data_IF_319646613071
#
_entry.id   IF_319646613071
#
_cell.length_a   1.000
_cell.length_b   1.000
_cell.length_c   1.000
_cell.angle_alpha   90.00
_cell.angle_beta   90.00
_cell.angle_gamma   90.00
#
_symmetry.space_group_name_H-M   'P 1'
#
loop_
_entity.id
_entity.type
_entity.pdbx_description
1 polymer ?
#
# COMPACT_ATOMS: atom_id res chain seq x y z
N UNK A 1 32.65 -3.49 -1.28
CA UNK A 1 31.44 -3.04 -0.68
C UNK A 1 30.41 -1.74 -1.53
N UNK A 2 29.70 -2.90 -2.07
CA UNK A 2 28.14 -1.54 -2.56
C UNK A 2 27.49 -2.83 -3.70
N UNK A 3 27.95 -3.69 -3.54
CA UNK A 3 26.27 -4.85 -3.92
C UNK A 3 25.53 -5.47 -3.14
N UNK A 4 25.20 -5.05 -1.68
CA UNK A 4 24.40 -5.34 -0.95
C UNK A 4 23.05 -3.76 -0.97
N UNK A 5 23.36 -2.56 -1.64
CA UNK A 5 22.67 -1.93 -1.74
C UNK A 5 21.41 -1.54 -2.62
N UNK A 6 21.34 -2.31 -3.81
CA UNK A 6 20.58 -2.13 -4.86
C UNK A 6 19.07 -3.10 -4.49
N UNK A 7 18.95 -4.03 -3.52
CA UNK A 7 17.83 -5.37 -3.37
C UNK A 7 17.13 -4.40 -2.30
N UNK A 8 17.03 -2.62 -1.66
CA UNK A 8 16.72 -2.13 -0.71
C UNK A 8 15.62 -1.51 -1.35
N UNK A 9 15.25 -1.58 -2.15
CA UNK A 9 14.20 -0.95 -3.28
C UNK A 9 13.33 -1.54 -3.74
N UNK A 10 13.55 -2.96 -3.99
CA UNK A 10 12.75 -4.02 -4.70
C UNK A 10 11.77 -4.80 -3.95
N UNK A 11 11.98 -4.40 -2.18
CA UNK A 11 10.83 -5.70 -1.28
C UNK A 11 9.52 -3.59 -1.17
N UNK A 12 10.16 -2.36 -0.89
CA UNK A 12 9.03 -2.19 -0.83
C UNK A 12 7.66 -2.15 -1.73
N UNK A 13 7.91 -2.65 -3.00
CA UNK A 13 6.71 -2.73 -3.76
C UNK A 13 5.82 -4.14 -3.62
N UNK A 14 6.42 -5.13 -4.09
CA UNK A 14 5.92 -6.78 -3.41
C UNK A 14 5.41 -6.23 -2.10
N UNK A 15 5.97 -5.52 -1.30
CA UNK A 15 5.24 -4.59 0.40
C UNK A 15 3.63 -3.77 -0.66
N UNK A 16 3.88 -3.18 -1.24
CA UNK A 16 2.68 -2.19 -1.38
C UNK A 16 1.51 -3.21 -1.94
N UNK A 17 2.12 -3.82 -3.19
CA UNK A 17 1.33 -5.05 -3.80
C UNK A 17 0.29 -5.81 -2.96
N UNK A 18 1.59 -6.54 -1.84
CA UNK A 18 0.41 -7.65 -0.91
C UNK A 18 -0.13 -6.69 0.10
N UNK A 19 0.29 -5.46 0.51
CA UNK A 19 -0.41 -4.85 1.42
C UNK A 19 -1.60 -4.50 0.86
N UNK A 20 -1.77 -3.71 -0.56
CA UNK A 20 -3.37 -3.37 -0.91
C UNK A 20 -3.86 -4.59 -1.37
N UNK A 21 -3.28 -5.84 -1.95
CA UNK A 21 -4.21 -6.85 -2.14
C UNK A 21 -4.35 -7.32 -0.56
N UNK A 22 -4.06 -7.71 0.51
CA UNK A 22 -4.40 -7.57 1.54
C UNK A 22 -5.61 -6.83 2.13
N UNK A 23 -6.08 -5.37 2.28
CA UNK A 23 -6.74 -4.32 2.24
C UNK A 23 -7.81 -4.65 1.09
N UNK A 24 -7.49 -5.45 -0.01
CA UNK A 24 -9.03 -5.01 -0.85
C UNK A 24 -9.88 -6.71 -0.51
N UNK A 25 -8.78 -7.11 -0.58
CA UNK A 25 -9.61 -9.20 -0.05
C UNK A 25 -10.01 -9.13 1.46
N UNK A 26 -9.48 -8.10 2.19
CA UNK A 26 -10.63 -7.57 3.31
C UNK A 26 -11.53 -6.93 2.85
N UNK A 27 -11.55 -6.41 1.95
CA UNK A 27 -12.67 -5.00 1.98
C UNK A 27 -14.14 -5.87 1.00
N UNK A 28 -13.48 -6.80 -0.09
CA UNK A 28 -14.12 -7.31 -1.38
C UNK A 28 -14.97 -8.44 -0.41
N UNK A 29 -15.02 -9.26 0.70
CA UNK A 29 -15.63 -10.35 1.70
C UNK A 29 -16.77 -9.79 1.93
N UNK A 30 -17.27 -8.20 2.54
CA UNK A 30 -18.60 -7.67 3.20
C UNK A 30 -19.50 -7.07 2.08
N UNK A 31 -19.73 -7.40 0.68
CA UNK A 31 -20.76 -7.26 0.18
C UNK A 31 -21.33 -8.64 -0.82
N UNK A 32 -22.77 -8.61 -0.39
CA UNK A 32 -23.53 -9.43 -0.80
C UNK A 32 -23.25 -10.75 -1.34
N UNK A 33 -24.68 -11.41 -0.86
CA UNK A 33 -24.63 -12.89 -1.04
C UNK A 33 -25.42 -12.81 -2.86
N UNK A 34 -24.39 -13.24 -3.71
CA UNK A 34 -24.83 -13.56 -5.13
C UNK A 34 -23.51 -14.37 -5.72
N UNK A 35 -24.32 -15.74 -5.91
CA UNK A 35 -23.33 -16.63 -6.41
C UNK A 35 -22.14 -16.24 -7.21
N UNK A 36 -20.76 -16.31 -6.97
CA UNK A 36 -19.87 -16.17 -7.77
C UNK A 36 -19.89 -16.77 -8.98
N UNK A 37 -20.93 -16.00 -10.28
CA UNK A 37 -20.52 -16.54 -11.20
C UNK A 37 -19.02 -16.30 -12.36
N UNK A 38 -18.15 -17.77 -11.92
CA UNK A 38 -16.99 -18.13 -11.89
C UNK A 38 -16.36 -17.09 -13.59
N UNK A 39 -15.86 -16.13 -13.32
CA UNK A 39 -15.55 -15.29 -14.42
C UNK A 39 -13.70 -15.48 -14.31
N UNK A 40 -13.14 -14.60 -15.66
CA UNK A 40 -11.64 -14.85 -15.83
C UNK A 40 -10.92 -14.78 -14.64
N UNK A 41 -10.02 -15.33 -14.36
CA UNK A 41 -8.74 -15.54 -13.55
C UNK A 41 -7.15 -15.60 -14.17
N UNK A 42 -6.46 -14.72 -14.26
CA UNK A 42 -4.94 -14.99 -14.28
C UNK A 42 -4.12 -14.41 -13.04
N UNK A 43 -2.95 -15.28 -12.71
CA UNK A 43 -2.51 -15.15 -11.58
C UNK A 43 -0.93 -15.75 -11.73
N UNK A 44 -0.14 -15.51 -10.95
CA UNK A 44 1.26 -16.05 -10.76
C UNK A 44 1.41 -17.66 -10.36
N UNK A 45 2.12 -18.28 -10.47
CA UNK A 45 2.37 -19.60 -9.90
C UNK A 45 2.43 -19.41 -8.37
N UNK A 46 2.01 -20.23 -7.51
CA UNK A 46 1.86 -19.88 -5.89
C UNK A 46 3.30 -21.03 -5.58
N UNK A 47 3.91 -21.66 -5.92
CA UNK A 47 4.59 -22.52 -6.07
C UNK A 47 6.39 -21.62 -6.09
N UNK A 48 6.11 -20.88 -7.29
CA UNK A 48 7.03 -19.47 -8.07
C UNK A 48 7.32 -18.53 -6.63
N UNK A 49 6.28 -18.15 -6.39
CA UNK A 49 5.85 -17.02 -4.73
C UNK A 49 6.76 -17.73 -3.79
N UNK A 50 6.56 -18.79 -4.01
CA UNK A 50 7.34 -19.73 -2.47
C UNK A 50 8.62 -19.26 -2.92
N UNK A 51 9.10 -19.83 -3.97
CA UNK A 51 10.88 -19.79 -4.09
C UNK A 51 11.62 -18.30 -4.14
N UNK A 52 10.35 -17.54 -4.67
CA UNK A 52 11.18 -16.09 -4.63
C UNK A 52 10.73 -15.43 -3.27
N UNK A 53 9.86 -15.60 -1.97
CA UNK A 53 9.39 -15.28 -1.00
C UNK A 53 9.66 -15.76 0.25
N UNK A 54 9.50 -17.30 -0.02
CA UNK A 54 9.61 -18.24 1.46
C UNK A 54 7.64 -17.93 2.01
N UNK A 55 6.73 -17.58 1.16
CA UNK A 55 5.66 -17.17 1.93
C UNK A 55 4.76 -17.93 0.85
N UNK A 56 3.44 -18.72 0.97
CA UNK A 56 2.90 -19.49 0.07
C UNK A 56 1.83 -18.82 -0.53
N UNK A 57 1.83 -17.70 -1.24
CA UNK A 57 0.38 -16.67 -1.57
C UNK A 57 0.50 -16.72 -3.19
N UNK A 58 -1.01 -16.20 -3.94
CA UNK A 58 -0.64 -16.05 -5.14
C UNK A 58 -1.57 -14.76 -5.15
N UNK A 59 -1.19 -14.06 -6.39
CA UNK A 59 -0.60 -12.91 -7.15
C UNK A 59 -1.61 -12.54 -8.35
N UNK A 60 -2.62 -11.92 -8.14
CA UNK A 60 -3.64 -11.92 -9.21
C UNK A 60 -3.36 -10.98 -10.02
N UNK A 61 -3.63 -11.17 -11.71
CA UNK A 61 -3.69 -9.84 -12.82
C UNK A 61 -4.58 -9.64 -13.00
N UNK A 62 -5.43 -10.78 -13.10
CA UNK A 62 -7.04 -10.60 -13.29
C UNK A 62 -7.70 -11.14 -12.18
N UNK A 63 -8.63 -10.69 -11.96
CA UNK A 63 -9.53 -11.80 -10.79
C UNK A 63 -10.75 -10.98 -10.81
N UNK A 64 -11.91 -12.23 -11.01
CA UNK A 64 -13.02 -12.22 -11.41
C UNK A 64 -13.65 -11.55 -13.09
N UNK A 65 -12.90 -11.63 -13.26
CA UNK A 65 -13.06 -11.00 -14.86
C UNK A 65 -13.22 -9.34 -14.99
N UNK A 66 -11.78 -9.03 -14.13
CA UNK A 66 -11.63 -7.58 -13.91
C UNK A 66 -10.03 -7.35 -13.64
N UNK A 67 -8.93 -6.49 -14.32
CA UNK A 67 -7.69 -6.54 -13.66
C UNK A 67 -7.81 -5.30 -12.46
N UNK A 68 -6.68 -6.06 -11.64
CA UNK A 68 -6.67 -5.81 -10.63
C UNK A 68 -6.25 -4.34 -10.30
N UNK A 69 -6.44 -3.14 -9.51
CA UNK A 69 -6.60 -1.78 -9.83
C UNK A 69 -4.26 -1.30 -9.79
N UNK A 70 -4.37 -2.17 -9.02
CA UNK A 70 -2.97 -1.74 -8.73
C UNK A 70 -2.38 -1.73 -10.51
N UNK A 71 -2.69 -2.05 -11.57
CA UNK A 71 -2.03 -2.86 -11.96
C UNK A 71 -2.23 -1.76 -13.48
N UNK A 72 -3.01 -0.97 -13.01
CA UNK A 72 -3.72 0.44 -13.71
C UNK A 72 -3.10 1.75 -13.21
N UNK A 73 -2.23 1.48 -11.88
CA UNK A 73 -1.82 2.84 -11.55
C UNK A 73 -0.70 3.37 -12.58
N UNK A 74 -0.76 4.52 -13.37
CA UNK A 74 0.65 4.96 -14.12
C UNK A 74 1.73 5.22 -13.55
N UNK A 75 2.10 4.83 -12.42
CA UNK A 75 3.17 5.18 -11.88
C UNK A 75 3.91 3.30 -11.39
N UNK A 76 2.98 2.57 -12.13
CA UNK A 76 3.44 0.73 -11.61
C UNK A 76 4.74 0.43 -12.11
N UNK A 77 4.81 0.85 -13.32
CA UNK A 77 6.10 0.26 -14.08
C UNK A 77 7.14 1.30 -13.70
N UNK A 78 7.19 2.55 -12.67
CA UNK A 78 8.66 2.91 -11.95
C UNK A 78 8.94 1.81 -10.69
N UNK A 79 7.63 1.34 -10.00
CA UNK A 79 7.25 0.21 -8.91
C UNK A 79 7.81 -0.80 -9.53
N UNK A 80 8.30 -1.65 -10.70
CA UNK A 80 8.68 -2.89 -10.15
C UNK A 80 9.98 -3.05 -10.55
N UNK A 81 9.96 -4.13 -9.87
CA UNK A 81 11.89 -4.43 -9.68
C UNK A 81 12.33 -5.05 -10.68
N UNK A 82 13.78 -4.76 -10.84
CA UNK A 82 14.42 -5.93 -12.01
C UNK A 82 14.04 -7.37 -11.88
N UNK A 83 14.06 -7.91 -12.81
CA UNK A 83 13.99 -9.67 -12.79
C UNK A 83 15.22 -9.84 -12.79
N UNK A 84 16.03 -10.91 -11.87
CA UNK A 84 17.19 -11.16 -11.55
C UNK A 84 17.74 -12.42 -12.80
N UNK A 85 19.29 -12.09 -12.67
CA UNK A 85 19.90 -13.27 -13.99
C UNK A 85 19.44 -14.37 -13.84
N UNK A 86 19.10 -15.12 -12.39
CA UNK A 86 18.68 -16.81 -12.29
C UNK A 86 17.36 -17.02 -12.92
N UNK A 87 16.44 -16.15 -12.98
CA UNK A 87 14.81 -16.00 -13.46
C UNK A 87 15.20 -16.23 -14.94
N UNK A 88 15.18 -17.68 -15.50
CA UNK A 88 14.75 -17.89 -16.76
C UNK A 88 13.54 -17.83 -17.18
N UNK A 89 12.28 -17.93 -16.38
CA UNK A 89 11.30 -18.12 -16.97
C UNK A 89 10.10 -17.41 -15.80
N UNK A 90 8.41 -17.29 -15.65
CA UNK A 90 7.75 -16.88 -15.00
C UNK A 90 6.81 -18.02 -15.73
N UNK A 91 6.02 -18.53 -14.32
CA UNK A 91 5.01 -19.27 -14.64
C UNK A 91 3.77 -18.89 -14.50
N UNK A 92 2.68 -18.75 -15.30
CA UNK A 92 1.37 -17.96 -14.82
C UNK A 92 -0.01 -18.98 -15.38
N UNK A 93 -0.60 -19.22 -14.17
CA UNK A 93 -1.77 -19.75 -14.23
C UNK A 93 -3.15 -19.03 -14.27
N UNK A 94 -4.14 -19.52 -15.09
CA UNK A 94 -5.04 -18.85 -15.90
C UNK A 94 -6.21 -19.94 -15.85
N UNK A 95 -7.87 -19.51 -15.45
CA UNK A 95 -8.76 -20.13 -16.31
C UNK A 95 -10.13 -19.17 -16.54
N UNK A 96 -10.95 -19.32 -17.83
CA UNK A 96 -11.95 -18.76 -18.39
C UNK A 96 -13.09 -18.48 -17.26
N UNK A 97 -13.02 -20.03 -16.34
CA UNK A 97 -14.26 -20.25 -15.92
C UNK A 97 -15.55 -20.71 -16.36
N UNK A 98 -16.67 -20.41 -16.42
CA UNK A 98 -17.97 -20.44 -17.33
C UNK A 98 -17.70 -19.85 -18.48
N UNK A 99 -17.14 -18.37 -18.52
CA UNK A 99 -17.78 -17.85 -19.79
C UNK A 99 -16.12 -18.01 -20.57
N UNK A 100 -16.46 -17.54 -22.28
CA UNK A 100 -15.13 -18.05 -23.55
C UNK A 100 -14.48 -16.38 -23.48
N UNK A 101 -13.80 -16.63 -23.13
CA UNK A 101 -12.57 -15.70 -23.52
C UNK A 101 -11.33 -15.57 -24.47
N UNK A 102 -10.99 -14.86 -25.23
CA UNK A 102 -9.64 -14.96 -25.78
C UNK A 102 -8.82 -14.40 -25.82
N UNK A 103 -7.34 -14.52 -25.98
CA UNK A 103 -6.14 -13.89 -25.72
C UNK A 103 -5.87 -13.80 -26.84
N UNK A 104 -5.04 -12.42 -26.79
CA UNK A 104 -3.56 -11.50 -27.75
C UNK A 104 -2.19 -11.01 -27.25
N UNK A 105 -1.41 -11.96 -27.16
CA UNK A 105 -0.26 -11.21 -27.08
C UNK A 105 0.30 -10.24 -28.26
N UNK A 106 -0.52 -9.22 -28.06
CA UNK A 106 0.26 -8.60 -29.15
C UNK A 106 1.70 -7.36 -29.33
N UNK A 107 2.09 -7.60 -27.67
CA UNK A 107 3.54 -6.83 -27.37
C UNK A 107 4.15 -8.17 -26.97
N UNK A 108 5.35 -8.96 -27.76
CA UNK A 108 6.24 -9.55 -27.16
C UNK A 108 7.77 -8.99 -27.59
N UNK A 109 8.53 -8.13 -27.15
CA UNK A 109 10.06 -7.28 -27.30
C UNK A 109 11.07 -7.04 -26.53
N UNK A 110 12.04 -7.47 -27.19
CA UNK A 110 13.53 -6.86 -26.24
C UNK A 110 13.22 -5.60 -26.64
N UNK A 111 14.03 -4.74 -26.04
CA UNK A 111 14.06 -3.20 -26.27
C UNK A 111 15.84 -2.75 -26.48
N UNK A 112 16.14 -4.05 -25.43
CA UNK A 112 17.95 -4.44 -25.35
C UNK A 112 18.12 -5.54 -25.89
N UNK A 113 18.38 -6.11 -27.03
CA UNK A 113 18.34 -7.36 -27.98
C UNK A 113 19.77 -8.20 -27.42
N UNK A 114 21.06 -6.88 -27.51
CA UNK A 114 22.53 -7.65 -27.14
C UNK A 114 22.27 -8.06 -25.84
N UNK A 115 21.63 -7.86 -25.33
CA UNK A 115 21.28 -8.30 -23.52
C UNK A 115 20.18 -9.31 -23.11
N UNK A 116 19.19 -8.72 -23.79
CA UNK A 116 18.16 -9.90 -23.73
C UNK A 116 17.42 -10.55 -24.85
N UNK A 117 17.49 -11.72 -25.30
CA UNK A 117 16.56 -11.61 -26.72
C UNK A 117 14.99 -11.59 -26.35
N UNK A 118 14.56 -11.66 -27.50
CA UNK A 118 12.93 -11.22 -27.26
C UNK A 118 12.28 -12.21 -26.55
N UNK A 119 10.98 -12.10 -25.79
CA UNK A 119 10.56 -12.88 -24.78
C UNK A 119 10.02 -13.68 -25.74
N UNK A 120 9.54 -15.42 -25.29
CA UNK A 120 8.85 -15.78 -25.68
C UNK A 120 7.85 -16.23 -24.69
N UNK A 121 6.74 -17.17 -25.61
CA UNK A 121 5.41 -18.08 -24.07
C UNK A 121 5.40 -19.31 -24.77
N UNK A 122 5.50 -20.28 -23.67
CA UNK A 122 4.95 -21.79 -23.96
C UNK A 122 3.83 -21.89 -25.17
N UNK A 123 2.72 -21.13 -25.23
CA UNK A 123 1.31 -20.63 -25.78
C UNK A 123 1.82 -20.67 -27.22
N UNK A 124 0.42 -20.38 -28.24
CA UNK A 124 0.16 -19.58 -29.16
C UNK A 124 -0.08 -18.30 -28.53
N UNK A 125 0.41 -17.25 -29.51
CA UNK A 125 0.59 -15.57 -29.62
C UNK A 125 -1.19 -15.37 -29.27
N UNK A 126 -1.89 -16.12 -29.89
CA UNK A 126 -3.41 -15.65 -29.88
C UNK A 126 -4.01 -17.23 -29.87
N UNK A 127 -4.94 -17.24 -28.57
CA UNK A 127 -6.39 -18.59 -28.90
C UNK A 127 -7.22 -18.69 -27.66
N UNK A 128 -7.67 -19.17 -27.77
CA UNK A 128 -8.67 -19.16 -26.36
C UNK A 128 -8.45 -19.69 -24.98
N UNK A 129 -8.22 -18.93 -24.41
CA UNK A 129 -8.49 -19.19 -22.50
C UNK A 129 -9.08 -20.53 -22.14
N UNK A 130 -8.47 -21.11 -21.48
CA UNK A 130 -8.87 -22.54 -21.10
C UNK A 130 -9.81 -22.34 -19.84
N UNK A 131 -11.13 -22.87 -20.19
CA UNK A 131 -12.11 -23.76 -19.03
C UNK A 131 -11.22 -23.90 -17.81
N UNK A 132 -10.96 -24.78 -17.92
CA UNK A 132 -9.77 -25.23 -16.45
C UNK A 132 -8.44 -24.38 -16.07
N UNK A 133 -8.31 -24.48 -15.05
CA UNK A 133 -7.08 -24.15 -14.59
C UNK A 133 -5.58 -24.66 -15.52
N UNK A 134 -4.80 -24.01 -15.80
CA UNK A 134 -4.17 -24.29 -16.87
C UNK A 134 -3.10 -23.21 -16.92
N UNK A 135 -1.43 -23.91 -17.10
CA UNK A 135 -0.48 -23.21 -16.81
C UNK A 135 0.39 -22.53 -18.07
N UNK A 136 0.95 -21.33 -17.80
CA UNK A 136 1.79 -20.69 -19.42
C UNK A 136 3.17 -20.34 -18.38
N UNK A 137 4.38 -20.47 -19.40
CA UNK A 137 5.28 -19.65 -19.07
C UNK A 137 5.68 -18.50 -19.91
N UNK A 138 6.61 -17.36 -19.72
CA UNK A 138 6.63 -16.61 -20.25
C UNK A 138 8.69 -16.62 -20.00
N UNK A 139 9.30 -17.26 -21.57
CA UNK A 139 10.53 -17.41 -21.22
C UNK A 139 11.20 -16.07 -21.67
N UNK A 140 12.63 -15.85 -20.95
CA UNK A 140 13.15 -14.69 -20.43
C UNK A 140 14.75 -14.75 -21.01
N UNK A 141 14.82 -15.41 -22.30
CA UNK A 141 16.49 -15.67 -22.99
C UNK A 141 17.28 -14.69 -22.57
N UNK A 142 18.44 -14.74 -21.63
CA UNK A 142 19.76 -14.02 -21.90
C UNK A 142 20.28 -14.40 -23.35
N UNK A 143 21.23 -13.00 -23.57
CA UNK A 143 22.02 -13.34 -24.67
C UNK A 143 23.35 -14.09 -24.77
N UNK A 144 23.87 -13.80 -23.21
CA UNK A 144 24.76 -14.77 -22.93
C UNK A 144 26.37 -13.41 -23.41
N UNK A 145 25.99 -12.71 -24.35
CA UNK A 145 27.26 -12.08 -24.89
C UNK A 145 27.42 -10.53 -23.77
N UNK A 146 26.35 -10.23 -23.22
CA UNK A 146 26.45 -9.19 -22.24
C UNK A 146 25.60 -8.56 -20.97
N UNK A 147 26.79 -8.44 -20.11
CA UNK A 147 25.93 -8.04 -18.81
C UNK A 147 25.61 -6.73 -18.72
N UNK A 148 24.24 -7.02 -17.84
CA UNK A 148 23.34 -5.55 -18.06
C UNK A 148 22.24 -5.83 -17.79
N UNK A 149 21.35 -4.49 -17.79
CA UNK A 149 19.77 -4.49 -17.59
C UNK A 149 18.94 -4.36 -18.63
N UNK A 150 18.67 -5.27 -19.00
CA UNK A 150 17.87 -5.09 -20.79
C UNK A 150 15.88 -4.63 -20.06
N UNK A 151 15.50 -4.09 -21.15
CA UNK A 151 14.26 -3.17 -20.94
C UNK A 151 13.37 -4.40 -22.20
N UNK A 152 12.37 -4.47 -21.91
CA UNK A 152 11.40 -5.31 -22.48
C UNK A 152 10.06 -5.02 -21.83
N UNK A 153 9.12 -5.54 -23.33
CA UNK A 153 7.33 -5.08 -23.15
C UNK A 153 6.96 -6.44 -23.41
N UNK A 154 5.72 -6.55 -22.29
CA UNK A 154 4.77 -7.25 -23.15
C UNK A 154 3.17 -7.22 -22.83
N UNK A 155 2.51 -7.29 -24.13
CA UNK A 155 0.77 -6.66 -23.91
C UNK A 155 0.21 -7.88 -24.43
N UNK A 156 -0.95 -7.44 -23.44
CA UNK A 156 -1.83 -8.74 -23.51
C UNK A 156 -3.12 -8.13 -24.31
N UNK A 157 -3.88 -8.76 -24.70
CA UNK A 157 -5.53 -8.32 -24.47
C UNK A 157 -6.23 -9.04 -24.83
N UNK A 158 -7.38 -9.28 -23.60
CA UNK A 158 -8.73 -10.28 -23.68
C UNK A 158 -9.52 -10.18 -24.00
N UNK A 159 -10.40 -10.63 -24.59
CA UNK A 159 -11.68 -10.04 -25.44
C UNK A 159 -12.94 -11.23 -24.79
N UNK A 160 -14.31 -10.98 -24.86
CA UNK A 160 -15.21 -11.93 -24.63
C UNK A 160 -15.28 -12.24 -26.30
N UNK A 161 -16.47 -13.46 -26.57
CA UNK A 161 -16.67 -13.94 -27.72
C UNK A 161 -17.45 -12.68 -28.74
N UNK A 162 -17.94 -11.72 -28.02
CA UNK A 162 -18.41 -10.55 -28.91
C UNK A 162 -17.26 -9.48 -29.46
N UNK A 163 -16.42 -9.97 -29.33
CA UNK A 163 -14.50 -8.85 -29.37
C UNK A 163 -15.21 -7.76 -28.40
N UNK A 164 -15.64 -7.95 -26.85
CA UNK A 164 -15.60 -6.41 -26.07
C UNK A 164 -14.44 -6.58 -25.65
N UNK A 165 -14.05 -6.17 -25.14
CA UNK A 165 -12.47 -6.13 -24.44
C UNK A 165 -12.47 -6.12 -22.90
N UNK A 166 -12.14 -6.73 -22.29
CA UNK A 166 -12.35 -6.84 -20.56
C UNK A 166 -11.60 -5.44 -19.88
N UNK A 167 -12.45 -5.26 -18.97
CA UNK A 167 -12.10 -4.10 -18.53
C UNK A 167 -10.95 -3.89 -17.65
N UNK A 168 -10.13 -3.36 -17.94
CA UNK A 168 -8.43 -3.06 -17.53
C UNK A 168 -7.98 -3.34 -18.71
N UNK A 169 -8.37 -4.02 -19.78
CA UNK A 169 -7.13 -4.60 -20.98
C UNK A 169 -7.56 -3.18 -22.35
N UNK A 170 -6.39 -3.09 -22.86
CA UNK A 170 -4.92 -4.17 -22.70
C UNK A 170 -4.17 -3.76 -22.11
N UNK A 171 -3.48 -4.87 -21.30
CA UNK A 171 -2.67 -4.79 -20.12
C UNK A 171 -1.01 -4.74 -21.07
N UNK A 172 -0.61 -3.75 -20.73
CA UNK A 172 1.25 -3.07 -21.72
C UNK A 172 1.77 -3.19 -20.47
N UNK A 173 2.93 -3.65 -20.04
CA UNK A 173 3.77 -3.43 -19.38
C UNK A 173 5.11 -3.53 -19.69
N UNK A 174 6.16 -2.73 -19.10
CA UNK A 174 7.89 -2.47 -19.61
C UNK A 174 8.26 -3.24 -18.03
N UNK A 175 8.94 -3.62 -18.32
CA UNK A 175 9.66 -4.83 -17.29
C UNK A 175 11.20 -4.88 -18.24
N UNK A 176 12.00 -5.09 -16.49
CA UNK A 176 13.40 -5.02 -16.66
C UNK A 176 14.07 -6.24 -15.81
N UNK A 177 14.72 -6.55 -16.71
CA UNK A 177 15.73 -7.72 -16.90
C UNK A 177 17.13 -7.83 -16.63
N UNK A 178 17.83 -8.36 -15.07
CA UNK A 178 19.09 -8.27 -15.29
C UNK A 178 20.09 -9.42 -15.78
N UNK A 179 20.84 -9.52 -16.85
CA UNK A 179 21.68 -10.55 -17.46
C UNK A 179 22.60 -10.29 -17.20
N UNK A 180 23.38 -11.52 -16.87
CA UNK A 180 24.73 -11.71 -16.59
C UNK A 180 25.43 -12.72 -17.60
N UNK A 181 26.73 -12.34 -17.67
CA UNK A 181 27.17 -13.21 -18.82
C UNK A 181 27.73 -13.91 -17.95
N UNK A 182 27.38 -15.37 -17.93
CA UNK A 182 27.94 -16.88 -17.31
C UNK A 182 29.35 -16.99 -17.67
N UNK A 183 30.48 -16.67 -17.03
CA UNK A 183 32.03 -16.96 -17.86
C UNK A 183 32.07 -18.01 -18.08
N UNK A 184 31.88 -18.37 -19.42
CA UNK A 184 32.56 -19.47 -19.93
C UNK A 184 33.51 -20.59 -19.26
N UNK A 185 32.67 -21.44 -18.43
CA UNK A 185 33.59 -22.65 -18.14
C UNK A 185 34.47 -22.93 -19.40
N UNK A 186 35.81 -22.84 -19.71
CA UNK A 186 36.38 -22.63 -20.84
C UNK A 186 36.68 -24.53 -21.09
N UNK A 187 35.59 -25.38 -21.30
CA UNK A 187 36.06 -27.08 -22.00
C UNK A 187 37.16 -26.92 -22.87
N UNK A 188 37.89 -26.94 -22.72
CA UNK A 188 39.47 -27.33 -23.49
C UNK A 188 39.34 -28.67 -24.01
N UNK A 189 38.74 -28.68 -24.53
CA UNK A 189 38.88 -30.25 -25.35
C UNK A 189 40.20 -29.53 -26.28
N UNK A 190 41.03 -30.08 -25.91
CA UNK A 190 42.28 -30.86 -26.68
C UNK A 190 43.34 -30.97 -25.93
N UNK A 191 43.67 -32.80 -26.27
CA UNK A 191 44.38 -33.70 -25.97
C UNK A 191 45.44 -33.21 -25.33
N UNK A 192 45.82 -33.88 -24.13
CA UNK A 192 46.62 -34.56 -23.32
C UNK A 192 46.47 -36.01 -22.70
N UNK A 193 47.06 -36.91 -22.70
CA UNK A 193 47.10 -38.22 -21.77
C UNK A 193 47.40 -37.58 -20.78
N UNK A 194 46.64 -37.55 -19.49
CA UNK A 194 47.59 -37.70 -18.26
C UNK A 194 46.49 -38.60 -17.33
N UNK A 195 46.99 -38.98 -16.74
CA UNK A 195 46.06 -39.94 -15.33
C UNK A 195 45.43 -39.51 -15.01
N UNK A 196 43.66 -39.70 -15.05
CA UNK A 196 42.83 -38.85 -13.69
C UNK A 196 42.62 -40.00 -12.55
N UNK A 197 43.87 -39.55 -11.81
CA UNK A 197 43.20 -39.37 -10.11
C UNK A 197 43.16 -37.77 -9.71
N UNK A 198 41.64 -37.66 -9.85
CA UNK A 198 40.76 -36.17 -9.46
C UNK A 198 39.55 -36.89 -9.11
N UNK A 199 39.01 -36.91 -7.85
CA UNK A 199 37.07 -36.79 -7.70
C UNK A 199 36.84 -35.91 -8.03
N UNK A 200 35.63 -36.60 -9.06
CA UNK A 200 34.32 -35.38 -9.24
C UNK A 200 33.66 -34.97 -8.17
N UNK A 201 34.29 -33.97 -7.50
CA UNK A 201 33.01 -33.41 -6.65
C UNK A 201 31.67 -32.93 -7.83
N UNK A 202 30.59 -33.39 -7.23
CA UNK A 202 29.33 -33.21 -7.76
C UNK A 202 29.04 -31.43 -7.81
N UNK A 203 28.49 -31.41 -9.20
CA UNK A 203 27.73 -30.02 -9.28
C UNK A 203 26.72 -29.86 -7.60
N UNK A 204 27.36 -28.51 -6.91
CA UNK A 204 26.43 -28.41 -6.13
C UNK A 204 25.06 -27.97 -6.22
N UNK A 205 24.02 -28.86 -6.00
CA UNK A 205 22.58 -29.12 -6.58
C UNK A 205 21.94 -27.73 -5.69
N UNK A 206 21.13 -27.19 -6.11
CA UNK A 206 20.26 -25.97 -6.24
C UNK A 206 20.21 -25.60 -4.72
N UNK A 207 19.96 -24.60 -4.01
CA UNK A 207 19.90 -24.28 -2.67
C UNK A 207 18.74 -24.63 -2.10
N UNK A 208 18.17 -25.20 -0.95
CA UNK A 208 16.81 -25.32 -0.28
C UNK A 208 16.20 -24.14 -0.40
N UNK A 209 14.78 -24.44 -0.42
CA UNK A 209 14.01 -23.21 -1.08
C UNK A 209 13.65 -22.26 0.53
N UNK A 210 14.42 -20.69 0.01
CA UNK A 210 14.52 -19.67 0.68
C UNK A 210 15.87 -19.52 1.17
N UNK A 211 16.95 -19.75 0.64
CA UNK A 211 18.04 -19.91 0.61
C UNK A 211 18.87 -19.48 -0.27
N UNK A 212 19.93 -19.08 -0.80
CA UNK A 212 21.16 -18.61 -1.61
C UNK A 212 22.06 -18.97 -1.52
N UNK A 213 22.97 -18.60 -2.46
CA UNK A 213 24.25 -18.21 -2.85
C UNK A 213 25.13 -19.95 -2.63
N UNK A 214 24.73 -20.95 -3.43
CA UNK A 214 25.21 -22.17 -4.15
C UNK A 214 27.08 -22.22 -4.03
N UNK A 215 27.76 -23.05 -3.68
CA UNK A 215 27.19 -24.22 -3.00
C UNK A 215 26.95 -24.09 -1.49
N UNK A 216 26.96 -22.99 -0.91
CA UNK A 216 27.11 -22.56 0.79
C UNK A 216 25.50 -22.69 1.71
N UNK A 217 24.72 -22.22 0.59
CA UNK A 217 23.21 -21.44 0.31
C UNK A 217 23.34 -20.61 1.97
N UNK A 218 24.16 -19.71 2.62
CA UNK A 218 24.59 -19.42 3.60
C UNK A 218 23.64 -18.32 3.66
N UNK A 219 22.86 -17.54 2.61
CA UNK A 219 22.12 -16.63 3.24
C UNK A 219 20.54 -16.82 2.77
N UNK A 220 19.65 -16.63 3.88
CA UNK A 220 18.69 -16.97 3.89
C UNK A 220 17.51 -15.30 3.37
N UNK A 221 16.29 -15.88 2.77
CA UNK A 221 15.37 -14.98 1.86
C UNK A 221 14.37 -14.52 2.82
N UNK A 222 14.31 -13.30 3.38
CA UNK A 222 13.16 -13.01 4.04
C UNK A 222 12.39 -11.92 3.23
N UNK A 223 10.97 -12.59 2.85
CA UNK A 223 9.88 -11.52 2.09
C UNK A 223 8.89 -11.22 3.29
N UNK A 224 8.11 -10.35 3.61
CA UNK A 224 8.78 -9.08 3.38
C UNK A 224 10.25 -9.12 4.10
N UNK A 225 11.55 -7.98 3.92
CA UNK A 225 12.22 -7.93 4.41
C UNK A 225 12.28 -7.52 5.30
N UNK A 226 13.06 -8.08 6.46
CA UNK A 226 13.61 -6.82 7.52
C UNK A 226 13.76 -5.71 7.77
N UNK A 227 12.87 -4.89 8.18
CA UNK A 227 13.01 -3.32 8.28
C UNK A 227 13.85 -3.07 9.51
N UNK A 228 14.41 -1.42 9.24
CA UNK A 228 15.24 -0.86 10.26
C UNK A 228 16.28 -1.84 10.65
N UNK A 229 17.00 -2.33 9.55
CA UNK A 229 18.21 -3.24 10.00
C UNK A 229 18.42 -4.49 10.32
N UNK A 230 17.08 -4.81 10.21
CA UNK A 230 16.95 -6.16 10.61
C UNK A 230 17.52 -7.16 9.87
N UNK A 231 18.06 -8.61 10.32
CA UNK A 231 19.07 -9.45 9.69
C UNK A 231 17.57 -10.56 9.55
N UNK A 232 18.19 -11.30 8.28
CA UNK A 232 17.51 -12.44 7.86
C UNK A 232 18.24 -13.65 8.59
N UNK A 233 17.62 -14.82 9.88
CA UNK A 233 18.21 -15.96 9.95
C UNK A 233 17.92 -16.97 9.97
N UNK A 234 16.47 -16.90 9.12
CA UNK A 234 15.63 -18.58 8.25
C UNK A 234 15.05 -17.74 7.39
N UNK A 235 14.53 -18.53 6.60
CA UNK A 235 13.38 -18.05 5.51
C UNK A 235 12.10 -17.23 6.05
N UNK A 236 12.02 -16.26 5.85
CA UNK A 236 10.84 -15.53 6.50
C UNK A 236 10.68 -15.05 8.19
N UNK A 237 12.11 -15.29 8.62
CA UNK A 237 12.72 -14.78 10.17
C UNK A 237 13.57 -13.88 10.29
N UNK A 238 12.99 -12.49 10.68
CA UNK A 238 13.72 -11.62 10.62
C UNK A 238 14.36 -11.15 12.59
N UNK A 239 15.73 -11.54 12.82
CA UNK A 239 16.23 -10.63 13.89
C UNK A 239 16.38 -9.61 14.33
N UNK A 240 15.11 -8.43 14.80
CA UNK A 240 15.47 -7.27 15.02
C UNK A 240 16.49 -6.68 15.57
N UNK A 241 16.93 -5.51 15.44
CA UNK A 241 17.84 -5.17 16.46
C UNK A 241 17.29 -4.29 17.68
N UNK A 242 17.93 -3.65 18.51
CA UNK A 242 17.17 -3.18 19.84
C UNK A 242 16.87 -2.38 19.78
N UNK A 243 14.93 -2.31 20.09
CA UNK A 243 14.76 -1.18 20.16
C UNK A 243 13.43 -1.19 19.07
N UNK A 244 13.48 -2.33 18.32
CA UNK A 244 12.07 -2.67 17.18
C UNK A 244 12.01 -3.86 17.59
N UNK A 245 10.49 -4.25 16.77
CA UNK A 245 9.64 -5.45 17.35
C UNK A 245 9.00 -5.47 15.89
N UNK A 246 8.17 -6.82 15.70
CA UNK A 246 7.21 -7.28 14.44
C UNK A 246 7.94 -8.37 14.26
N UNK A 247 7.06 -9.18 12.94
CA UNK A 247 7.79 -10.01 12.49
C UNK A 247 8.80 -9.52 11.60
N UNK A 248 8.39 -8.35 10.75
CA UNK A 248 9.59 -7.64 9.85
C UNK A 248 10.09 -6.35 10.50
N UNK A 249 10.30 -6.30 12.23
CA UNK A 249 11.05 -5.37 12.43
C UNK A 249 10.54 -3.83 11.94
N UNK A 250 9.01 -3.81 11.73
CA UNK A 250 8.88 -2.66 11.76
C UNK A 250 7.96 -1.85 12.69
N UNK A 251 7.92 -2.05 13.54
CA UNK A 251 7.36 -1.71 14.96
C UNK A 251 8.26 -0.89 15.73
N UNK A 252 8.56 -0.34 16.81
CA UNK A 252 9.10 0.10 17.69
C UNK A 252 8.92 -0.25 19.26
N UNK A 253 9.64 -0.34 20.19
CA UNK A 253 9.91 -0.82 21.62
C UNK A 253 9.77 0.68 22.36
N UNK A 254 8.54 0.87 23.30
CA UNK A 254 8.36 2.36 23.21
C UNK A 254 8.12 1.64 25.27
N UNK A 255 9.02 2.10 26.14
CA UNK A 255 8.84 1.37 27.45
C UNK A 255 7.40 2.16 28.23
N UNK A 256 7.30 3.49 27.52
CA UNK A 256 6.24 4.86 27.84
C UNK A 256 4.84 4.61 26.28
N UNK A 257 3.74 4.47 26.76
CA UNK A 257 2.86 4.43 25.47
C UNK A 257 2.88 5.74 25.05
N UNK A 258 2.50 5.85 23.42
CA UNK A 258 2.55 7.23 22.87
C UNK A 258 1.25 7.56 23.03
N UNK A 259 0.88 8.65 23.12
CA UNK A 259 -0.74 9.07 23.51
C UNK A 259 -1.15 9.94 22.30
N UNK A 260 -2.33 10.20 22.28
CA UNK A 260 -3.07 11.19 21.32
C UNK A 260 -3.14 10.17 19.69
N UNK A 261 -3.08 8.72 19.80
CA UNK A 261 -2.93 8.55 18.78
C UNK A 261 -1.54 8.03 17.75
N UNK A 262 -0.32 8.72 18.41
CA UNK A 262 0.84 8.29 18.23
C UNK A 262 1.68 6.68 17.59
N UNK A 263 2.11 6.41 17.29
CA UNK A 263 3.06 5.07 17.02
C UNK A 263 4.04 4.93 17.15
N UNK A 264 4.55 4.18 18.29
CA UNK A 264 5.97 4.27 18.63
C UNK A 264 6.40 3.41 17.24
N UNK A 265 7.67 4.14 16.98
CA UNK A 265 8.50 4.20 15.52
C UNK A 265 9.58 3.27 16.18
N UNK A 266 10.30 3.97 17.29
CA UNK A 266 11.63 3.25 17.45
C UNK A 266 11.92 3.01 19.24
N UNK A 267 13.13 2.60 19.68
CA UNK A 267 13.54 2.55 21.32
C UNK A 267 12.60 4.02 21.57
N UNK A 268 11.50 4.22 22.59
CA UNK A 268 11.15 5.27 23.04
C UNK A 268 11.22 6.53 22.31
N UNK A 269 10.61 5.85 20.92
CA UNK A 269 10.13 7.54 20.05
C UNK A 269 9.05 7.12 19.49
N UNK A 270 8.06 8.23 19.39
CA UNK A 270 6.61 7.74 19.35
C UNK A 270 6.60 9.28 17.67
N UNK A 271 6.12 8.80 16.98
CA UNK A 271 5.40 9.18 15.34
C UNK A 271 4.32 9.96 15.82
N UNK A 272 4.08 11.62 16.06
CA UNK A 272 2.66 11.80 16.13
C UNK A 272 2.01 12.42 14.76
N UNK A 273 0.89 11.96 15.20
CA UNK A 273 -0.55 12.58 14.27
C UNK A 273 -0.46 14.10 14.30
N UNK A 274 -1.11 14.70 13.27
CA UNK A 274 -0.97 15.89 12.47
C UNK A 274 -1.32 16.79 13.66
N UNK A 275 -1.01 17.92 14.43
CA UNK A 275 -1.23 18.60 15.19
C UNK A 275 -1.24 17.95 16.54
N UNK A 276 -0.14 17.38 16.79
CA UNK A 276 0.39 16.50 17.98
C UNK A 276 1.82 17.11 17.97
N UNK A 277 2.80 16.84 19.39
CA UNK A 277 3.67 16.98 19.19
C UNK A 277 4.76 16.49 20.70
N UNK A 278 5.50 16.63 21.52
CA UNK A 278 6.17 16.14 22.15
C UNK A 278 6.68 14.32 22.07
N UNK A 279 7.25 14.17 23.12
CA UNK A 279 7.96 12.99 23.41
C UNK A 279 7.39 11.37 22.87
N UNK A 280 5.86 11.72 23.64
CA UNK A 280 5.15 10.59 23.29
C UNK A 280 3.69 11.71 22.66
N UNK A 281 3.71 12.44 21.90
CA UNK A 281 2.83 13.24 21.43
C UNK A 281 1.42 13.75 22.68
N UNK A 282 1.64 14.37 23.79
CA UNK A 282 1.44 14.75 24.65
C UNK A 282 0.80 16.06 24.32
N UNK A 283 0.87 16.96 23.43
CA UNK A 283 0.99 18.49 23.59
C UNK A 283 0.10 18.56 22.14
N UNK A 284 -0.75 19.31 21.83
CA UNK A 284 -1.08 19.57 20.69
C UNK A 284 -1.03 21.41 20.42
N UNK A 285 -1.23 21.14 18.91
CA UNK A 285 -0.59 22.69 18.32
C UNK A 285 -1.54 22.46 16.89
N UNK A 286 -2.29 23.67 17.13
CA UNK A 286 -3.37 24.15 15.82
C UNK A 286 -2.79 25.41 15.32
N UNK A 287 -2.65 24.66 13.61
CA UNK A 287 -2.17 25.76 12.89
C UNK A 287 -3.05 26.78 12.24
N UNK A 288 -3.94 27.08 12.72
CA UNK A 288 -4.87 28.21 12.53
C UNK A 288 -5.29 28.28 14.16
N UNK A 289 -5.07 29.31 14.49
CA UNK A 289 -5.01 29.41 16.51
C UNK A 289 -6.46 29.88 16.62
N UNK A 290 -6.72 29.07 17.83
CA UNK A 290 -7.30 28.90 18.42
C UNK A 290 -7.87 30.40 18.91
N UNK A 291 -9.49 30.99 18.64
CA UNK A 291 -9.49 32.88 19.64
C UNK A 291 -10.34 32.81 20.14
N UNK A 292 -10.36 33.75 21.04
CA UNK A 292 -11.65 33.73 21.79
C UNK A 292 -11.13 32.82 23.07
N UNK A 293 -9.86 32.58 23.82
CA UNK A 293 -9.24 31.89 24.85
C UNK A 293 -9.96 30.49 24.59
N UNK A 294 -9.64 29.67 23.32
CA UNK A 294 -10.08 28.94 22.98
C UNK A 294 -9.04 27.69 23.56
N UNK A 295 -8.56 26.56 23.37
CA UNK A 295 -7.43 25.72 23.82
C UNK A 295 -7.40 24.87 22.46
N UNK A 296 -6.13 24.24 21.83
CA UNK A 296 -6.25 23.38 20.23
C UNK A 296 -6.30 22.34 21.61
N UNK A 297 -7.31 21.29 20.77
CA UNK A 297 -7.24 19.68 21.12
C UNK A 297 -6.32 18.76 19.81
N UNK A 298 -6.08 19.34 18.83
CA UNK A 298 -5.25 18.84 18.17
C UNK A 298 -6.66 18.79 16.69
N UNK A 299 -5.71 18.43 15.87
CA UNK A 299 -6.44 18.32 14.43
C UNK A 299 -6.85 19.43 13.59
N UNK A 300 -6.23 21.01 14.44
CA UNK A 300 -6.93 21.86 13.77
C UNK A 300 -8.33 22.31 14.56
N UNK A 301 -8.70 21.51 15.96
CA UNK A 301 -9.65 21.75 16.49
C UNK A 301 -9.75 22.14 17.59
N UNK A 302 -10.51 23.08 18.11
CA UNK A 302 -10.21 24.08 19.24
C UNK A 302 -11.44 23.71 20.37
N UNK A 303 -11.49 23.20 21.85
CA UNK A 303 -12.04 23.54 22.62
C UNK A 303 -11.86 24.83 23.17
N UNK A 304 -13.56 25.25 22.79
CA UNK A 304 -14.05 26.59 23.37
C UNK A 304 -14.15 27.07 24.60
N UNK A 305 -14.15 28.01 25.19
CA UNK A 305 -15.24 28.50 26.46
C UNK A 305 -16.46 28.74 26.28
N UNK A 306 -17.22 28.57 27.32
CA UNK A 306 -18.85 28.49 27.30
C UNK A 306 -19.09 30.04 26.54
N UNK A 307 -19.87 29.91 25.84
CA UNK A 307 -20.58 30.74 25.07
C UNK A 307 -19.95 31.09 23.62
N UNK A 308 -18.62 30.15 23.31
CA UNK A 308 -17.92 30.41 22.16
C UNK A 308 -18.38 28.90 21.21
N UNK A 309 -18.61 29.07 19.79
CA UNK A 309 -18.29 27.79 18.85
C UNK A 309 -17.51 28.22 17.67
N UNK A 310 -17.55 26.82 16.93
CA UNK A 310 -17.02 26.62 15.58
C UNK A 310 -15.20 25.79 15.75
N UNK A 311 -15.00 25.56 14.77
CA UNK A 311 -13.24 24.86 14.70
C UNK A 311 -12.51 25.83 15.50
N UNK A 312 -12.64 26.73 15.39
CA UNK A 312 -11.70 27.68 16.04
C UNK A 312 -12.12 28.82 17.00
N UNK A 313 -13.18 28.43 17.62
CA UNK A 313 -13.93 29.47 18.74
C UNK A 313 -14.41 30.60 18.10
N UNK A 314 -14.51 30.81 16.92
CA UNK A 314 -14.66 32.47 16.12
C UNK A 314 -16.11 32.87 16.41
N UNK A 315 -16.88 31.61 16.37
CA UNK A 315 -18.10 31.82 16.65
C UNK A 315 -18.91 32.30 17.99
N UNK A 316 -18.81 33.66 18.64
CA UNK A 316 -19.12 34.04 19.88
C UNK A 316 -20.92 33.55 19.59
N UNK A 317 -21.30 33.46 20.74
CA UNK A 317 -22.86 33.85 21.14
C UNK A 317 -22.61 35.09 21.13
N UNK A 318 -23.55 35.70 20.19
CA UNK A 318 -23.93 37.13 20.66
C UNK A 318 -24.86 37.09 22.24
N UNK A 319 -23.92 36.99 23.23
CA UNK A 319 -25.14 37.69 24.55
C UNK A 319 -25.99 38.08 24.00
N UNK A 320 -27.73 37.51 24.30
CA UNK A 320 -28.61 37.91 24.41
C UNK A 320 -28.20 39.05 25.16
N UNK A 321 -28.20 40.84 24.48
CA UNK A 321 -28.31 41.85 25.02
C UNK A 321 -29.31 42.03 25.58
N UNK A 322 -29.65 42.10 27.08
CA UNK A 322 -30.65 41.88 27.54
C UNK A 322 -31.97 42.70 27.32
N UNK A 323 -32.37 42.44 26.19
CA UNK A 323 -33.96 42.68 25.40
C UNK A 323 -34.79 42.37 26.28
N UNK A 324 -35.58 43.21 27.12
CA UNK A 324 -36.71 43.23 27.32
C UNK A 324 -36.98 42.52 28.86
N UNK A 325 -37.15 43.22 29.98
CA UNK A 325 -37.30 42.65 31.05
C UNK A 325 -38.09 41.24 31.34
N UNK A 326 -37.78 40.35 32.58
CA UNK A 326 -38.42 39.13 32.24
C UNK A 326 -40.22 39.29 32.50
N UNK A 327 -40.77 40.01 32.62
CA UNK A 327 -41.76 40.57 32.04
C UNK A 327 -41.93 41.74 31.43
N UNK A 328 -42.94 41.90 30.22
CA UNK A 328 -42.99 42.75 29.14
C UNK A 328 -43.59 44.02 30.85
N UNK A 329 -43.26 45.48 30.42
CA UNK A 329 -43.65 46.27 30.89
C UNK A 329 -45.12 46.90 30.29
N UNK A 330 -45.86 47.04 30.70
CA UNK A 330 -47.66 47.21 30.33
C UNK A 330 -48.01 48.69 29.68
N UNK A 331 -47.93 49.22 30.38
CA UNK A 331 -47.68 50.94 30.45
C UNK A 331 -46.80 51.82 30.28
N UNK A 332 -45.54 51.19 30.41
CA UNK A 332 -44.51 51.52 30.33
C UNK A 332 -42.55 51.28 29.26
N UNK A 333 -41.57 51.87 29.90
CA UNK A 333 -40.30 51.57 29.24
C UNK A 333 -39.69 50.56 29.89
N UNK A 334 -39.23 49.53 29.49
CA UNK A 334 -38.55 48.86 29.93
C UNK A 334 -36.50 49.41 30.06
N UNK A 335 -36.00 49.64 31.74
CA UNK A 335 -35.13 50.17 31.80
C UNK A 335 -34.02 48.91 31.66
N UNK A 336 -32.69 49.54 31.64
CA UNK A 336 -31.41 48.57 32.05
C UNK A 336 -31.01 47.58 33.00
N UNK A 337 -31.97 48.12 33.96
CA UNK A 337 -31.76 47.54 35.48
C UNK A 337 -32.97 46.32 35.63
N UNK A 338 -33.66 45.80 34.88
CA UNK A 338 -34.58 45.12 34.33
C UNK A 338 -36.21 45.50 35.42
N UNK A 339 -36.67 47.13 35.11
CA UNK A 339 -37.70 47.36 35.98
C UNK A 339 -38.09 48.30 35.07
N UNK A 340 -39.51 48.82 35.20
CA UNK A 340 -40.15 49.63 34.22
C UNK A 340 -40.54 50.96 34.60
N UNK A 341 -40.35 51.34 33.59
CA UNK A 341 -40.63 53.13 33.61
C UNK A 341 -41.75 53.65 33.53
N UNK A 342 -42.95 53.79 34.10
CA UNK A 342 -44.36 53.98 33.61
C UNK A 342 -44.94 55.18 33.03
N UNK A 343 -45.55 55.24 32.44
CA UNK A 343 -46.02 56.07 31.70
C UNK A 343 -46.87 56.80 32.95
N UNK A 344 -47.15 58.18 32.20
CA UNK A 344 -47.86 59.22 33.38
C UNK A 344 -49.32 58.36 33.62
N UNK A 345 -49.58 58.29 34.99
CA UNK A 345 -50.45 58.03 35.19
C UNK A 345 -51.01 56.33 35.30
N UNK A 346 -49.61 55.58 35.37
CA UNK A 346 -49.19 54.00 36.23
C UNK A 346 -48.43 54.19 36.67
N UNK A 347 -48.48 52.89 37.58
CA UNK A 347 -47.61 53.13 38.70
C UNK A 347 -47.20 51.01 38.98
N UNK A 348 -46.51 50.55 39.80
CA UNK A 348 -46.09 49.06 40.10
C UNK A 348 -45.31 48.71 39.11
N UNK A 349 -44.28 47.56 39.88
CA UNK A 349 -43.50 46.88 39.47
C UNK A 349 -43.59 46.55 37.82
N UNK A 350 -44.30 46.91 36.93
CA UNK A 350 -45.09 46.45 35.51
C UNK A 350 -46.19 47.51 34.95
N UNK A 351 -46.46 48.18 35.34
CA UNK A 351 -47.00 49.01 34.79
C UNK A 351 -48.36 48.75 34.61
N UNK A 352 -49.17 48.07 35.47
CA UNK A 352 -50.21 47.72 35.02
C UNK A 352 -51.45 48.00 36.53
N UNK A 353 -50.90 49.27 37.42
CA UNK A 353 -51.79 50.05 37.92
C UNK A 353 -51.96 51.08 37.46
N UNK A 354 -53.47 51.87 37.54
CA UNK A 354 -53.54 52.94 36.99
C UNK A 354 -53.82 53.74 38.48
N UNK A 355 -53.42 55.43 38.55
CA UNK A 355 -53.70 56.44 39.90
C UNK A 355 -54.88 56.54 39.57
N UNK A 356 -55.85 56.42 40.56
CA UNK A 356 -57.17 57.00 40.00
C UNK A 356 -57.47 58.41 40.60
N UNK A 357 -56.62 58.88 40.66
CA UNK A 357 -56.38 60.26 41.53
C UNK A 357 -55.53 61.36 40.61
N UNK A 358 -54.71 60.97 39.72
CA UNK A 358 -54.04 61.65 38.87
C UNK A 358 -55.62 61.92 37.43
N UNK A 359 -55.88 63.05 38.02
CA UNK A 359 -56.70 64.06 36.91
C UNK A 359 -55.75 64.96 36.41
#
# INVERSE_FOLDING_TARGET
>A
MTTACKWLDQLLLLSIIVFQAFHETCQARHRSGRKPDGDMTLWIDRQQIKMFSGVEMEIYAIDEGRVVPYLLDPEFENKLPIIPNEVSYVNFTWKSGVKKYYYDFFLLKSFDESILKTPSITIKKQGRVPKRQKEFSVLLPCSGNNSGVAQFGIGLMIETRKNKPLNGTPLQLSLRKECAVRGECVSRAHDHHFSASHTDKPNPGPCPDGYLGPPHCKKALCYPNCMNGGNCTAPGVCSCPAGFQGPYCEGGICSEKCLNGGKCVQKDTCECPKGFFGERCEFSKCVVPCVNGGKCKGNNICRCPTGYKGNHCEIGRRMPFHQTCTRQCRNGTCQPDNTCHCDPGWYGKLCSKNKPWAK
#
